data_IF_053825255334
#
_entry.id   IF_053825255334
#
_cell.length_a   1.000
_cell.length_b   1.000
_cell.length_c   1.000
_cell.angle_alpha   90.00
_cell.angle_beta   90.00
_cell.angle_gamma   90.00
#
_symmetry.space_group_name_H-M   'P 1'
#
loop_
_entity.id
_entity.type
_entity.pdbx_description
1 polymer ?
#
# COMPACT_ATOMS: atom_id res chain seq x y z
N UNK A 1 28.10 11.28 -0.93
CA UNK A 1 26.87 12.25 -0.52
C UNK A 1 26.40 11.54 0.91
N UNK A 2 26.61 12.58 1.80
CA UNK A 2 26.56 11.84 3.11
C UNK A 2 24.33 12.12 2.88
N UNK A 3 24.01 10.83 3.62
CA UNK A 3 22.57 10.81 3.68
C UNK A 3 21.81 11.57 4.52
N UNK A 4 20.73 12.27 4.65
CA UNK A 4 20.36 13.34 5.46
C UNK A 4 18.81 12.40 5.60
N UNK A 5 18.57 11.90 7.08
CA UNK A 5 17.72 11.37 7.34
C UNK A 5 16.24 11.92 6.75
N UNK A 6 15.04 11.27 6.62
CA UNK A 6 14.02 11.64 6.88
C UNK A 6 12.75 11.76 7.77
N UNK A 7 11.66 12.78 7.45
CA UNK A 7 11.12 13.05 8.82
C UNK A 7 9.63 11.94 8.06
N UNK A 8 9.29 11.05 9.09
CA UNK A 8 7.94 9.91 8.93
C UNK A 8 7.43 10.11 9.50
N UNK A 9 6.09 9.84 9.37
CA UNK A 9 4.66 9.95 9.15
C UNK A 9 3.76 8.95 9.09
N UNK A 10 3.05 8.36 9.75
CA UNK A 10 1.76 7.04 9.30
C UNK A 10 0.65 7.41 9.72
N UNK A 11 -0.53 6.94 9.26
CA UNK A 11 -1.67 6.81 8.95
C UNK A 11 -2.36 5.35 8.93
N UNK A 12 -3.21 4.95 9.44
CA UNK A 12 -3.95 3.14 8.63
C UNK A 12 -3.01 2.32 10.16
N UNK A 13 -2.09 2.73 11.34
CA UNK A 13 -1.18 2.05 11.62
C UNK A 13 -0.78 2.76 13.11
N UNK A 14 -1.24 1.19 13.63
CA UNK A 14 -1.28 1.60 15.00
C UNK A 14 0.15 1.90 15.30
N UNK A 15 0.11 3.03 16.72
CA UNK A 15 1.75 2.92 17.28
C UNK A 15 2.46 1.93 17.88
N UNK A 16 2.33 0.79 17.71
CA UNK A 16 3.08 -0.44 18.16
C UNK A 16 3.57 -0.85 16.77
N UNK A 17 3.36 -0.85 15.32
CA UNK A 17 3.17 -0.97 14.12
C UNK A 17 2.82 -2.43 14.36
N UNK A 18 2.14 -2.86 14.85
CA UNK A 18 1.72 -4.12 14.60
C UNK A 18 0.14 -4.79 14.03
N UNK A 19 -0.52 -3.54 14.22
CA UNK A 19 -1.43 -3.67 12.96
C UNK A 19 -2.04 -2.42 12.08
N UNK A 20 -2.94 -3.01 11.17
CA UNK A 20 -4.07 -1.81 10.67
C UNK A 20 -4.72 -1.18 11.46
N UNK A 21 -5.12 -0.52 11.80
CA UNK A 21 -6.22 0.58 12.60
C UNK A 21 -6.86 1.58 11.96
N UNK A 22 -6.69 1.81 10.47
CA UNK A 22 -7.96 2.32 9.99
C UNK A 22 -7.60 3.64 10.31
N UNK A 23 -7.01 4.41 11.19
CA UNK A 23 -6.92 5.84 11.75
C UNK A 23 -6.26 6.53 10.36
N UNK A 24 -7.63 7.46 10.17
CA UNK A 24 -6.63 9.14 9.67
C UNK A 24 -5.63 9.97 10.28
N UNK A 25 -5.79 9.45 11.33
CA UNK A 25 -4.90 10.63 12.35
C UNK A 25 -3.48 10.16 12.09
N UNK A 26 -2.50 11.25 11.67
CA UNK A 26 -0.96 10.96 11.52
C UNK A 26 -0.07 10.80 13.03
N UNK A 27 0.44 9.86 12.35
CA UNK A 27 1.43 9.00 13.96
C UNK A 27 2.40 9.91 13.25
N UNK A 28 3.63 10.79 14.29
CA UNK A 28 4.71 10.82 13.70
C UNK A 28 5.96 10.10 14.36
N UNK A 29 6.56 9.25 13.57
CA UNK A 29 7.60 8.34 13.84
C UNK A 29 9.06 9.10 14.16
N UNK A 30 9.40 10.06 13.73
CA UNK A 30 10.75 10.81 13.66
C UNK A 30 11.41 10.68 13.22
N UNK A 31 12.89 10.72 12.85
CA UNK A 31 13.92 10.67 11.18
C UNK A 31 13.87 9.49 11.74
N UNK A 32 14.18 8.91 9.97
CA UNK A 32 14.83 7.50 9.58
C UNK A 32 15.87 7.77 8.72
N UNK A 33 16.97 6.87 8.43
CA UNK A 33 17.63 6.66 7.14
C UNK A 33 17.19 5.62 6.61
N UNK A 34 17.89 5.02 5.50
CA UNK A 34 17.84 4.56 4.56
C UNK A 34 17.28 3.11 5.07
N UNK A 35 18.27 2.84 6.52
CA UNK A 35 18.21 1.21 6.78
C UNK A 35 16.70 1.24 7.75
N UNK A 36 16.54 1.99 8.34
CA UNK A 36 15.27 2.28 9.35
C UNK A 36 14.14 2.43 8.43
N UNK A 37 14.13 3.11 7.34
CA UNK A 37 12.84 2.97 6.26
C UNK A 37 12.84 1.56 5.68
N UNK A 38 13.98 0.98 4.89
CA UNK A 38 13.73 -0.62 4.86
C UNK A 38 13.15 -1.61 5.64
N UNK A 39 13.49 -1.39 7.17
CA UNK A 39 13.04 -2.43 8.00
C UNK A 39 11.42 -1.96 8.38
N UNK A 40 10.94 -0.71 8.52
CA UNK A 40 9.73 0.67 8.84
C UNK A 40 8.92 -0.77 7.35
N UNK A 41 9.00 -0.67 6.15
CA UNK A 41 8.52 -1.50 5.28
C UNK A 41 8.45 -2.30 5.20
N UNK A 42 9.27 -3.47 5.46
CA UNK A 42 9.65 -4.83 5.34
C UNK A 42 8.32 -5.17 6.78
N UNK A 43 8.41 -4.63 8.04
CA UNK A 43 7.37 -4.65 9.17
C UNK A 43 6.21 -4.40 8.56
N UNK A 44 5.87 -3.35 8.05
CA UNK A 44 4.10 -2.88 8.22
C UNK A 44 3.74 -3.07 6.38
N UNK A 45 4.13 -3.87 5.47
CA UNK A 45 3.73 -3.86 4.01
C UNK A 45 3.05 -5.32 4.10
N UNK A 46 2.87 -6.11 5.11
CA UNK A 46 2.60 -7.39 5.61
C UNK A 46 0.72 -7.24 6.22
N UNK A 47 1.33 -6.04 7.00
CA UNK A 47 -0.55 -5.75 7.89
C UNK A 47 -1.37 -5.65 7.23
N UNK A 48 -2.60 -6.98 7.52
CA UNK A 48 -3.87 -7.04 6.37
C UNK A 48 -4.60 -5.77 7.25
N UNK A 49 -5.29 -5.39 6.60
CA UNK A 49 -6.62 -4.54 6.39
C UNK A 49 -8.00 -5.80 6.63
N UNK A 50 -8.55 -5.76 7.99
CA UNK A 50 -9.51 -6.92 7.95
C UNK A 50 -10.99 -6.40 7.37
N UNK A 51 -11.33 -7.47 6.83
CA UNK A 51 -12.10 -7.11 5.56
C UNK A 51 -13.40 -6.17 6.43
N UNK A 52 -13.65 -6.43 7.07
CA UNK A 52 -15.13 -6.31 7.75
C UNK A 52 -14.92 -4.67 7.78
N UNK A 53 -13.46 -3.97 7.91
CA UNK A 53 -13.44 -2.71 7.95
C UNK A 53 -13.09 -1.89 6.58
N UNK A 54 -13.15 -2.60 5.54
CA UNK A 54 -12.24 -2.13 4.00
C UNK A 54 -13.60 -1.44 3.27
N UNK A 55 -15.35 -1.52 4.04
CA UNK A 55 -16.25 -0.95 3.48
C UNK A 55 -16.63 0.14 4.11
N UNK A 56 -15.76 0.64 5.59
CA UNK A 56 -16.08 1.93 6.43
C UNK A 56 -14.79 2.71 6.08
N UNK A 57 -14.79 3.76 5.18
CA UNK A 57 -13.98 4.96 5.09
C UNK A 57 -12.71 4.38 6.19
N UNK A 58 -12.08 3.17 5.93
CA UNK A 58 -10.93 2.84 6.54
C UNK A 58 -9.58 3.51 6.04
N UNK A 59 -8.61 4.30 6.68
CA UNK A 59 -7.13 4.73 5.79
C UNK A 59 -6.64 3.38 5.98
N UNK A 60 -6.06 2.90 4.67
CA UNK A 60 -5.08 1.71 4.79
C UNK A 60 -3.70 2.42 5.20
N UNK A 61 -2.69 1.44 5.85
CA UNK A 61 -1.67 1.74 6.07
C UNK A 61 -0.95 2.29 5.11
N UNK A 62 -0.81 3.47 5.38
CA UNK A 62 0.38 4.74 4.71
C UNK A 62 1.13 5.11 5.55
N UNK A 63 2.64 5.79 4.81
CA UNK A 63 3.46 6.19 4.88
C UNK A 63 3.89 7.26 4.52
N UNK A 64 3.99 8.27 4.71
CA UNK A 64 4.91 9.90 4.42
C UNK A 64 5.80 10.26 4.68
N UNK A 65 6.94 10.00 3.79
CA UNK A 65 8.32 10.65 4.28
C UNK A 65 8.70 11.62 3.31
N UNK A 66 9.17 12.61 4.54
CA UNK A 66 9.47 14.30 3.87
C UNK A 66 11.13 14.24 4.00
N UNK A 67 11.46 14.41 2.77
CA UNK A 67 13.36 14.49 2.87
C UNK A 67 13.66 15.50 1.65
N UNK A 68 14.96 15.73 1.51
CA UNK A 68 16.00 16.53 0.58
C UNK A 68 15.31 16.12 -1.00
N UNK A 69 14.79 15.02 -1.42
CA UNK A 69 13.97 14.71 -2.50
C UNK A 69 12.59 15.36 -2.80
N UNK A 70 11.97 15.95 -1.87
CA UNK A 70 10.57 16.24 -1.51
C UNK A 70 9.49 15.21 -0.55
N UNK A 71 8.50 15.38 -0.68
CA UNK A 71 7.37 14.28 -0.35
C UNK A 71 7.27 13.19 -1.11
N UNK A 72 7.16 11.68 -0.47
CA UNK A 72 6.38 10.49 -0.91
C UNK A 72 5.67 9.89 -0.13
N UNK A 73 4.85 9.71 -0.63
CA UNK A 73 3.78 8.68 -0.12
C UNK A 73 3.42 7.50 -0.48
N UNK A 74 3.30 6.65 0.58
CA UNK A 74 3.44 5.02 -0.34
C UNK A 74 2.14 4.48 0.74
N UNK A 75 1.18 3.76 0.17
CA UNK A 75 0.27 2.89 0.53
C UNK A 75 0.76 1.70 0.66
N UNK A 76 0.33 0.66 1.85
CA UNK A 76 0.20 -0.91 1.49
C UNK A 76 -1.30 -1.29 1.64
N UNK A 77 -1.01 -2.20 0.55
CA UNK A 77 -2.38 -3.50 0.84
C UNK A 77 -1.60 -4.69 0.95
N UNK A 78 -1.80 -5.34 1.50
CA UNK A 78 -2.11 -6.95 1.59
C UNK A 78 -0.51 -7.82 0.69
N UNK A 79 0.43 -6.93 1.41
CA UNK A 79 1.91 -7.35 1.33
C UNK A 79 2.48 -6.38 0.25
N UNK A 80 1.70 -5.46 -0.66
CA UNK A 80 2.50 -5.06 -1.56
C UNK A 80 2.63 -3.20 -0.99
N UNK A 81 3.26 -2.73 -1.47
CA UNK A 81 3.95 -1.25 -1.48
C UNK A 81 3.50 -0.21 -2.81
N UNK A 82 2.30 0.29 -2.85
CA UNK A 82 2.27 1.36 -4.14
C UNK A 82 3.08 2.72 -3.54
N UNK A 83 3.84 3.42 -4.53
CA UNK A 83 3.95 4.75 -4.33
C UNK A 83 2.99 5.68 -5.25
N UNK A 84 2.31 6.52 -4.98
CA UNK A 84 1.41 7.43 -5.18
C UNK A 84 2.40 8.60 -6.75
N UNK A 85 3.69 8.64 -6.47
CA UNK A 85 4.17 9.30 -7.31
C UNK A 85 4.56 8.67 -8.26
N UNK A 86 4.53 7.53 -8.35
CA UNK A 86 5.24 6.38 -9.85
C UNK A 86 4.33 6.24 -10.27
N UNK A 87 3.10 5.79 -9.01
CA UNK A 87 1.63 5.03 -9.20
C UNK A 87 2.02 3.65 -9.61
N UNK A 88 3.16 3.10 -9.42
CA UNK A 88 3.69 2.04 -9.46
C UNK A 88 4.05 1.24 -8.04
N UNK A 89 3.85 -0.44 -7.81
CA UNK A 89 4.31 -1.30 -6.59
C UNK A 89 5.49 -1.17 -7.00
N UNK A 90 5.90 -0.87 -5.41
CA UNK A 90 7.58 -0.85 -5.26
C UNK A 90 8.11 -1.68 -4.15
N UNK A 91 9.50 -1.97 -3.73
CA UNK A 91 9.87 -3.01 -2.91
C UNK A 91 10.10 -2.09 -1.75
N UNK A 92 10.03 -2.83 -0.69
CA UNK A 92 10.57 -1.87 1.03
C UNK A 92 12.38 -1.24 0.19
N UNK A 93 12.89 -1.80 -0.32
CA UNK A 93 14.40 -1.09 -0.89
C UNK A 93 13.86 0.08 -1.88
N UNK A 94 13.32 -0.24 -2.91
CA UNK A 94 12.73 0.84 -3.54
C UNK A 94 12.25 1.95 -2.84
N UNK A 95 11.39 1.75 -2.27
CA UNK A 95 10.64 2.76 -1.38
C UNK A 95 11.69 3.64 -0.49
N UNK A 96 12.08 2.76 0.03
CA UNK A 96 13.58 3.71 0.95
C UNK A 96 14.48 4.45 0.34
N UNK A 97 14.30 4.11 -0.96
CA UNK A 97 15.55 4.57 -1.80
C UNK A 97 14.90 6.09 -2.27
N UNK A 98 13.73 5.95 -2.77
CA UNK A 98 12.70 6.86 -3.11
C UNK A 98 12.95 7.96 -2.63
N UNK A 99 12.18 7.66 -0.24
CA UNK A 99 12.13 8.36 0.38
C UNK A 99 13.21 9.37 0.71
N UNK A 100 14.02 8.49 0.39
CA UNK A 100 15.97 9.31 1.01
C UNK A 100 16.16 10.10 -0.05
N UNK A 101 15.39 9.92 -1.48
CA UNK A 101 16.61 10.72 -2.65
C UNK A 101 17.62 10.25 -3.29
N UNK A 102 17.90 8.33 -2.85
CA UNK A 102 18.43 7.68 -3.37
C UNK A 102 18.34 7.59 -5.24
N UNK A 103 16.89 7.03 -5.49
CA UNK A 103 16.93 6.84 -6.60
C UNK A 103 15.55 7.95 -6.91
N UNK A 104 15.63 8.78 -8.18
CA UNK A 104 14.12 9.49 -8.64
C UNK A 104 13.22 8.82 -8.68
N UNK A 105 12.11 9.22 -8.87
CA UNK A 105 10.68 9.23 -9.17
C UNK A 105 10.63 8.60 -10.71
N UNK A 106 10.98 9.47 -11.55
CA UNK A 106 10.88 9.24 -13.16
C UNK A 106 11.78 7.58 -13.06
N UNK A 107 13.38 7.55 -12.71
CA UNK A 107 13.82 6.65 -13.20
C UNK A 107 13.28 4.77 -12.27
N UNK A 108 12.70 5.47 -11.38
CA UNK A 108 11.79 3.66 -10.50
C UNK A 108 10.40 3.99 -11.69
N UNK A 109 9.67 4.55 -12.12
CA UNK A 109 8.99 4.73 -13.26
C UNK A 109 9.16 4.39 -14.33
N UNK A 110 10.02 4.98 -14.81
CA UNK A 110 10.71 4.10 -16.21
C UNK A 110 10.83 2.42 -16.09
N UNK A 111 11.67 1.76 -15.16
CA UNK A 111 12.04 0.29 -14.93
C UNK A 111 10.78 -0.18 -14.52
N UNK A 112 9.77 0.27 -14.43
CA UNK A 112 8.22 -0.54 -13.80
C UNK A 112 7.70 -0.51 -15.20
N UNK A 113 7.33 0.93 -16.14
CA UNK A 113 7.20 0.83 -17.35
C UNK A 113 7.58 0.07 -18.60
N UNK A 114 9.33 -0.06 -18.27
CA UNK A 114 9.96 -1.01 -19.21
C UNK A 114 9.22 -2.53 -19.37
N UNK A 115 9.24 -2.93 -17.91
CA UNK A 115 8.66 -4.15 -17.57
C UNK A 115 7.13 -4.73 -17.82
N UNK A 116 6.21 -3.67 -18.05
CA UNK A 116 5.20 -3.75 -18.23
C UNK A 116 5.42 -4.03 -19.70
N UNK A 117 6.02 -3.32 -20.27
CA UNK A 117 5.96 -3.39 -21.94
C UNK A 117 6.56 -4.34 -22.83
N UNK A 118 7.49 -5.10 -22.12
CA UNK A 118 8.34 -5.91 -23.18
C UNK A 118 9.17 -7.56 -22.82
N UNK A 119 8.44 -7.71 -21.37
CA UNK A 119 8.61 -9.21 -21.18
C UNK A 119 8.08 -9.22 -19.96
N UNK A 120 6.55 -10.11 -20.50
CA UNK A 120 5.95 -11.41 -19.55
C UNK A 120 7.66 -12.38 -19.77
N UNK A 121 8.56 -12.24 -18.70
CA UNK A 121 9.43 -13.41 -18.52
C UNK A 121 8.84 -14.57 -18.31
N UNK A 122 8.75 -15.64 -19.34
CA UNK A 122 7.97 -16.66 -18.98
C UNK A 122 9.13 -17.81 -17.80
N UNK A 123 8.40 -17.26 -16.75
CA UNK A 123 8.96 -18.29 -15.52
C UNK A 123 8.68 -19.35 -16.00
N UNK A 124 9.41 -20.11 -15.44
CA UNK A 124 9.61 -21.98 -15.35
C UNK A 124 8.36 -22.14 -15.28
N UNK A 125 7.57 -21.95 -15.18
CA UNK A 125 6.01 -21.70 -14.76
C UNK A 125 5.40 -22.53 -15.87
N UNK A 126 5.54 -21.57 -16.51
CA UNK A 126 4.71 -21.72 -17.78
C UNK A 126 4.99 -22.69 -18.89
N UNK A 127 6.31 -23.51 -18.88
CA UNK A 127 6.78 -24.48 -19.71
C UNK A 127 5.68 -25.93 -18.69
N UNK A 128 5.51 -25.84 -17.30
CA UNK A 128 4.60 -26.76 -16.56
C UNK A 128 3.22 -26.51 -17.15
N UNK A 129 2.65 -25.37 -17.46
CA UNK A 129 1.46 -25.19 -17.61
C UNK A 129 1.13 -25.50 -19.62
N UNK A 130 2.55 -25.20 -20.23
CA UNK A 130 2.05 -25.99 -21.78
C UNK A 130 2.23 -27.48 -21.79
N UNK A 131 2.75 -28.15 -20.53
CA UNK A 131 2.83 -29.72 -20.55
C UNK A 131 1.05 -30.01 -20.26
N UNK A 132 0.98 -29.32 -19.34
CA UNK A 132 -1.15 -29.73 -19.10
C UNK A 132 -1.95 -29.32 -20.15
N UNK A 133 -1.79 -28.72 -21.70
CA UNK A 133 -2.29 -28.38 -22.78
C UNK A 133 -3.47 -27.44 -21.80
N UNK A 134 -3.56 -26.49 -20.97
CA UNK A 134 -4.29 -25.67 -20.47
C UNK A 134 -4.16 -24.50 -21.30
N UNK A 135 -4.89 -23.52 -23.33
CA UNK A 135 -4.78 -22.84 -23.42
C UNK A 135 -4.48 -21.65 -22.47
N UNK A 136 -3.69 -20.17 -22.40
CA UNK A 136 -3.49 -19.37 -21.52
C UNK A 136 -4.75 -18.68 -21.73
N UNK A 137 -6.34 -18.02 -20.67
CA UNK A 137 -6.88 -17.13 -20.54
C UNK A 137 -6.19 -16.15 -21.84
N UNK A 138 -7.38 -15.40 -22.83
CA UNK A 138 -6.78 -14.49 -23.92
C UNK A 138 -6.66 -13.43 -22.43
N UNK A 139 -5.46 -12.39 -22.53
CA UNK A 139 -5.26 -11.34 -21.76
C UNK A 139 -6.69 -10.44 -21.50
N UNK A 140 -7.61 -10.52 -20.39
CA UNK A 140 -8.34 -9.49 -20.52
C UNK A 140 -7.92 -8.32 -20.11
N UNK A 141 -8.79 -7.62 -21.49
CA UNK A 141 -8.64 -6.01 -21.68
C UNK A 141 -8.62 -5.43 -20.34
N UNK A 142 -8.28 -3.93 -20.22
CA UNK A 142 -8.11 -3.54 -19.24
C UNK A 142 -9.52 -2.75 -19.06
N UNK A 143 -10.32 -3.32 -18.34
CA UNK A 143 -11.51 -2.98 -18.00
C UNK A 143 -11.75 -1.71 -17.55
N UNK A 144 -10.66 -1.43 -16.45
CA UNK A 144 -10.60 0.04 -15.80
C UNK A 144 -10.43 1.68 -16.77
N UNK A 145 -9.98 1.28 -17.62
CA UNK A 145 -9.98 2.71 -18.59
C UNK A 145 -11.25 2.65 -19.49
N UNK A 146 -11.64 1.83 -19.88
CA UNK A 146 -13.27 1.87 -20.76
C UNK A 146 -14.11 2.07 -19.56
N UNK A 147 -14.43 1.54 -18.25
CA UNK A 147 -14.87 2.70 -17.55
C UNK A 147 -14.82 3.88 -17.34
N UNK A 148 -13.43 4.25 -16.99
CA UNK A 148 -13.28 5.51 -17.17
C UNK A 148 -13.50 6.49 -18.11
N UNK A 149 -13.76 5.97 -18.86
CA UNK A 149 -13.95 6.91 -20.48
C UNK A 149 -15.22 7.25 -20.66
N UNK A 150 -16.00 6.03 -20.20
CA UNK A 150 -17.49 5.91 -20.27
C UNK A 150 -18.25 6.86 -19.05
N UNK A 151 -17.48 7.20 -18.18
CA UNK A 151 -18.24 8.19 -17.19
C UNK A 151 -17.74 9.77 -17.19
N UNK A 152 -16.58 9.74 -17.81
CA UNK A 152 -16.38 11.06 -18.98
C UNK A 152 -17.20 11.17 -20.00
N UNK A 153 -18.02 10.68 -20.92
CA UNK A 153 -18.26 10.66 -21.72
C UNK A 153 -20.08 10.92 -21.50
N UNK A 154 -20.14 10.30 -20.34
CA UNK A 154 -21.56 10.70 -19.37
C UNK A 154 -21.57 11.86 -19.07
N UNK A 155 -20.85 12.41 -17.91
CA UNK A 155 -20.57 13.90 -17.51
C UNK A 155 -20.38 14.66 -19.08
N UNK A 156 -19.57 14.88 -19.96
CA UNK A 156 -19.55 15.46 -21.09
C UNK A 156 -20.93 15.83 -21.55
N UNK A 157 -21.80 14.93 -22.24
CA UNK A 157 -23.49 14.89 -22.35
C UNK A 157 -23.87 15.94 -21.82
N UNK A 158 -23.97 15.57 -20.10
CA UNK A 158 -24.57 16.60 -19.35
C UNK A 158 -24.13 18.01 -19.29
N UNK A 159 -22.84 18.22 -19.59
CA UNK A 159 -22.55 19.72 -19.64
C UNK A 159 -22.57 20.51 -21.02
N UNK A 160 -22.90 19.81 -21.94
CA UNK A 160 -22.97 19.93 -23.34
C UNK A 160 -24.47 20.12 -23.40
N UNK A 161 -25.31 19.57 -22.72
CA UNK A 161 -26.58 19.40 -23.03
C UNK A 161 -27.44 21.14 -22.34
N UNK A 162 -26.45 20.83 -21.01
CA UNK A 162 -27.08 22.44 -19.97
C UNK A 162 -26.52 23.57 -20.40
N UNK A 163 -25.53 23.68 -20.91
CA UNK A 163 -24.81 24.91 -22.29
C UNK A 163 -25.39 24.81 -23.41
N UNK A 164 -26.28 23.83 -23.80
CA UNK A 164 -27.10 24.45 -25.08
C UNK A 164 -28.71 24.54 -24.20
N UNK A 165 -29.22 24.46 -23.29
CA UNK A 165 -30.00 24.78 -22.80
C UNK A 165 -30.40 26.22 -21.91
N UNK A 166 -29.26 26.61 -21.69
CA UNK A 166 -28.60 28.30 -21.45
C UNK A 166 -28.82 28.90 -22.73
N UNK A 167 -28.33 27.99 -23.81
CA UNK A 167 -27.81 29.08 -24.90
C UNK A 167 -29.44 29.45 -25.56
N UNK A 168 -30.26 28.46 -25.46
CA UNK A 168 -31.74 28.99 -26.58
C UNK A 168 -32.89 29.44 -24.84
N UNK A 169 -32.21 29.32 -24.28
CA UNK A 169 -33.01 30.45 -22.98
C UNK A 169 -33.19 31.56 -23.06
N UNK A 170 -31.66 31.95 -23.76
CA UNK A 170 -31.05 33.36 -23.76
C UNK A 170 -31.81 33.98 -24.77
N UNK A 171 -32.19 33.11 -26.00
CA UNK A 171 -32.44 33.60 -27.69
C UNK A 171 -34.48 33.87 -27.13
N UNK A 172 -34.75 33.00 -26.65
CA UNK A 172 -36.36 32.80 -26.23
C UNK A 172 -36.90 34.04 -25.41
N UNK A 173 -36.56 34.94 -25.10
CA UNK A 173 -36.88 36.20 -25.14
C UNK A 173 -38.25 36.86 -23.58
N UNK A 174 -38.59 35.29 -23.30
CA UNK A 174 -39.48 35.36 -22.17
C UNK A 174 -38.88 35.37 -21.00
N UNK A 175 -39.04 36.08 -20.19
CA UNK A 175 -38.32 36.11 -18.50
C UNK A 175 -38.38 34.66 -17.87
N UNK A 176 -39.47 34.05 -17.70
CA UNK A 176 -39.67 32.98 -17.14
C UNK A 176 -39.38 31.98 -17.84
N UNK A 177 -39.37 31.65 -19.19
CA UNK A 177 -37.77 31.07 -20.09
C UNK A 177 -36.80 30.60 -19.83
N UNK A 178 -36.34 31.94 -19.67
CA UNK A 178 -35.04 32.91 -19.64
C UNK A 178 -34.36 32.24 -17.67
N UNK A 179 -35.40 31.87 -16.51
CA UNK A 179 -35.21 31.19 -15.56
C UNK A 179 -35.19 29.72 -15.63
N UNK A 180 -36.47 29.48 -16.13
CA UNK A 180 -36.52 27.69 -16.35
C UNK A 180 -35.23 27.16 -17.03
N UNK A 181 -34.58 27.95 -18.00
CA UNK A 181 -33.28 27.58 -19.08
C UNK A 181 -31.95 27.70 -18.14
N UNK A 182 -32.00 28.98 -16.98
CA UNK A 182 -30.91 28.88 -16.25
C UNK A 182 -30.68 28.38 -15.31
N UNK A 183 -32.17 27.73 -14.62
CA UNK A 183 -31.72 26.68 -13.67
C UNK A 183 -31.89 25.57 -14.16
N UNK A 184 -32.32 24.94 -15.08
CA UNK A 184 -32.20 23.55 -15.72
C UNK A 184 -30.63 23.67 -16.23
N UNK A 185 -30.47 24.22 -16.97
CA UNK A 185 -29.02 24.34 -17.82
C UNK A 185 -27.63 24.19 -16.53
N UNK A 186 -28.12 25.25 -15.36
CA UNK A 186 -27.07 25.37 -14.14
C UNK A 186 -27.34 23.73 -13.24
N UNK A 187 -28.03 23.24 -13.44
CA UNK A 187 -28.69 22.22 -12.66
C UNK A 187 -27.75 21.03 -13.28
N UNK A 188 -27.77 20.87 -14.72
CA UNK A 188 -27.13 19.78 -15.50
C UNK A 188 -25.38 19.90 -15.13
N UNK A 189 -25.01 21.00 -15.09
CA UNK A 189 -23.57 21.57 -14.87
C UNK A 189 -22.98 20.85 -13.46
N UNK A 190 -24.28 21.23 -12.58
CA UNK A 190 -23.17 20.74 -11.20
C UNK A 190 -23.36 19.12 -11.34
N UNK A 191 -24.55 18.67 -11.90
CA UNK A 191 -24.95 17.15 -11.83
C UNK A 191 -23.41 16.32 -12.25
N UNK A 192 -23.14 16.61 -13.86
CA UNK A 192 -22.03 16.62 -14.85
C UNK A 192 -20.42 16.77 -13.89
N UNK A 193 -20.45 17.67 -13.23
CA UNK A 193 -19.50 17.65 -12.40
C UNK A 193 -19.01 16.93 -11.23
N UNK A 194 -20.41 16.96 -10.26
CA UNK A 194 -20.54 15.59 -9.18
C UNK A 194 -20.15 14.21 -10.01
N UNK A 195 -20.52 14.05 -11.05
CA UNK A 195 -19.98 12.58 -11.57
C UNK A 195 -18.75 12.42 -12.30
N UNK A 196 -17.89 14.10 -12.41
CA UNK A 196 -16.38 14.07 -12.61
C UNK A 196 -15.84 13.55 -11.77
N UNK A 197 -16.03 14.34 -10.40
CA UNK A 197 -15.43 14.07 -9.38
C UNK A 197 -15.61 12.94 -8.92
N UNK A 198 -16.90 12.33 -8.52
CA UNK A 198 -16.89 10.98 -8.22
C UNK A 198 -16.26 9.77 -9.02
N UNK A 199 -16.02 10.13 -10.11
CA UNK A 199 -14.88 8.85 -11.27
C UNK A 199 -13.82 9.96 -11.17
N UNK A 200 -13.19 10.42 -10.64
CA UNK A 200 -11.59 11.19 -10.10
C UNK A 200 -11.64 10.70 -8.70
N UNK A 201 -12.26 10.70 -7.66
CA UNK A 201 -12.41 9.62 -6.39
C UNK A 201 -12.49 8.32 -6.21
N UNK A 202 -13.46 7.51 -7.09
CA UNK A 202 -13.37 6.30 -7.49
C UNK A 202 -12.05 5.86 -8.34
N UNK A 203 -11.28 6.89 -9.33
CA UNK A 203 -9.70 6.28 -10.14
C UNK A 203 -8.88 6.55 -8.72
N UNK A 204 -9.09 6.89 -7.80
CA UNK A 204 -7.93 6.79 -6.44
C UNK A 204 -8.16 5.53 -5.26
N UNK A 205 -9.37 4.86 -5.49
CA UNK A 205 -10.11 4.03 -4.42
C UNK A 205 -10.46 2.64 -4.87
N UNK A 206 -10.28 2.89 -6.60
CA UNK A 206 -10.27 1.41 -7.32
C UNK A 206 -9.76 0.44 -7.50
N UNK A 207 -8.39 -0.02 -6.50
CA UNK A 207 -7.74 -0.91 -6.78
C UNK A 207 -7.91 -2.03 -5.59
N UNK A 208 -9.46 -2.27 -5.03
CA UNK A 208 -9.78 -3.28 -4.50
C UNK A 208 -9.46 -4.38 -5.45
N UNK A 209 -8.66 -5.41 -5.02
CA UNK A 209 -8.55 -6.76 -5.77
C UNK A 209 -9.88 -6.94 -6.05
N UNK A 210 -9.77 -7.77 -7.30
CA UNK A 210 -11.29 -8.63 -7.82
C UNK A 210 -11.30 -9.88 -6.53
N UNK A 211 -12.14 -9.18 -6.15
CA UNK A 211 -13.09 -10.80 -4.96
C UNK A 211 -12.98 -11.39 -5.98
N UNK A 212 -12.41 -12.99 -5.97
CA UNK A 212 -12.41 -13.89 -6.58
C UNK A 212 -11.51 -14.98 -7.22
N UNK A 213 -9.93 -14.28 -6.63
CA UNK A 213 -9.07 -15.67 -6.25
C UNK A 213 -9.55 -15.90 -4.65
N UNK A 214 -10.32 -16.11 -4.57
CA UNK A 214 -10.46 -17.70 -3.40
C UNK A 214 -8.97 -18.44 -3.71
N UNK A 215 -8.09 -18.30 -2.68
CA UNK A 215 -7.61 -19.17 -2.93
C UNK A 215 -7.75 -20.62 -2.67
N UNK A 216 -8.18 -21.27 -3.56
CA UNK A 216 -8.21 -22.69 -3.84
C UNK A 216 -6.56 -23.24 -3.42
N UNK A 217 -5.91 -22.74 -2.69
CA UNK A 217 -5.09 -23.83 -2.16
C UNK A 217 -5.77 -24.60 -1.18
N UNK A 218 -6.23 -25.68 -1.44
CA UNK A 218 -6.29 -26.74 -0.66
C UNK A 218 -5.25 -27.03 -0.29
N UNK A 219 -4.85 -26.68 0.74
CA UNK A 219 -3.67 -27.46 1.44
C UNK A 219 -3.99 -29.00 1.65
N UNK A 220 -4.11 -29.53 1.06
CA UNK A 220 -4.05 -31.36 1.42
C UNK A 220 -2.55 -31.39 1.30
N UNK A 221 -2.05 -31.24 2.56
CA UNK A 221 -1.05 -31.75 3.43
C UNK A 221 -0.46 -33.20 3.30
N UNK A 222 -0.74 -33.59 1.93
CA UNK A 222 -0.04 -35.21 2.35
C UNK A 222 0.70 -35.22 3.42
N UNK A 223 0.60 -35.12 4.45
CA UNK A 223 1.94 -36.00 5.28
C UNK A 223 2.45 -36.68 4.90
N UNK A 224 3.73 -36.99 3.83
CA UNK A 224 4.32 -38.14 3.77
C UNK A 224 5.02 -38.01 5.10
N UNK A 225 4.91 -39.08 6.42
CA UNK A 225 5.42 -39.14 7.17
C UNK A 225 6.56 -39.93 6.06
N UNK A 226 7.67 -39.48 6.30
CA UNK A 226 9.31 -39.66 5.68
C UNK A 226 9.54 -39.95 6.96
N UNK A 227 9.90 -41.15 7.39
CA UNK A 227 10.15 -42.22 8.63
C UNK A 227 11.36 -41.66 7.99
N UNK A 228 12.06 -40.82 9.02
CA UNK A 228 13.68 -40.66 9.32
C UNK A 228 13.70 -40.17 10.66
N UNK A 229 13.58 -41.79 11.16
CA UNK A 229 14.54 -41.82 12.61
C UNK A 229 15.97 -41.69 12.65
N UNK A 230 16.02 -40.17 12.53
CA UNK A 230 17.11 -39.53 13.02
C UNK A 230 17.83 -39.93 14.49
N UNK A 231 18.37 -40.80 14.50
CA UNK A 231 19.17 -41.26 15.80
C UNK A 231 20.22 -40.42 16.78
N UNK A 232 19.22 -39.28 17.64
CA UNK A 232 19.71 -38.28 18.09
C UNK A 232 20.31 -39.10 19.44
N UNK A 233 20.17 -39.98 20.04
CA UNK A 233 20.29 -40.68 21.39
C UNK A 233 21.78 -41.55 21.52
N UNK A 234 23.17 -40.47 20.35
CA UNK A 234 24.58 -40.76 21.10
C UNK A 234 25.28 -39.69 21.43
N UNK A 235 25.66 -39.04 22.63
CA UNK A 235 26.49 -38.68 22.70
C UNK A 235 26.28 -37.80 23.59
N UNK A 236 25.78 -37.72 24.40
CA UNK A 236 25.54 -37.03 26.43
C UNK A 236 26.19 -37.31 27.41
N UNK A 237 27.17 -38.28 27.08
CA UNK A 237 27.83 -38.89 28.29
C UNK A 237 29.64 -38.81 28.37
N UNK A 238 29.78 -37.45 27.70
CA UNK A 238 31.15 -36.88 27.95
C UNK A 238 31.06 -35.40 28.31
N UNK A 239 31.72 -35.36 29.68
CA UNK A 239 32.10 -34.16 30.09
C UNK A 239 30.85 -33.45 30.83
N UNK A 240 30.59 -33.08 32.39
CA UNK A 240 31.53 -32.77 33.09
C UNK A 240 31.55 -33.35 34.42
N UNK A 241 32.85 -34.61 34.88
CA UNK A 241 33.11 -34.39 36.45
C UNK A 241 34.36 -33.56 36.37
N UNK A 242 34.54 -32.59 36.62
CA UNK A 242 35.82 -31.63 37.07
C UNK A 242 35.28 -30.93 38.21
N UNK A 243 34.40 -30.77 39.48
CA UNK A 243 35.78 -30.94 40.76
C UNK A 243 36.23 -29.85 40.66
N UNK A 244 35.61 -28.58 41.56
CA UNK A 244 36.28 -27.22 41.90
C UNK A 244 35.16 -26.35 43.08
N UNK A 245 35.22 -26.89 44.24
CA UNK A 245 34.58 -26.26 45.00
C UNK A 245 35.29 -24.40 45.03
N UNK A 246 34.57 -23.49 45.52
CA UNK A 246 35.31 -22.19 45.58
C UNK A 246 34.32 -21.68 46.56
N UNK A 247 34.27 -21.99 48.36
CA UNK A 247 33.75 -21.03 49.41
C UNK A 247 34.79 -19.65 48.72
N UNK A 248 33.99 -18.47 48.86
CA UNK A 248 34.57 -17.37 49.49
C UNK A 248 32.94 -16.58 49.24
N UNK A 249 32.76 -16.37 50.56
CA UNK A 249 32.87 -15.49 51.58
C UNK A 249 32.57 -14.23 51.36
N UNK A 250 31.45 -13.94 52.38
CA UNK A 250 31.19 -12.23 53.32
C UNK A 250 31.53 -11.08 52.42
N UNK A 251 30.69 -9.93 52.28
CA UNK A 251 30.73 -8.77 51.87
C UNK A 251 29.28 -8.14 52.46
N UNK A 252 29.25 -7.85 53.66
CA UNK A 252 28.61 -6.67 54.20
C UNK A 252 29.12 -5.37 54.20
N UNK A 253 28.24 -4.10 53.85
CA UNK A 253 28.86 -2.93 53.89
C UNK A 253 27.90 -2.09 53.03
N UNK A 254 27.35 -1.09 53.18
CA UNK A 254 27.14 0.19 53.82
C UNK A 254 25.92 0.85 52.89
N UNK A 255 25.01 1.26 53.65
CA UNK A 255 24.83 2.15 54.64
C UNK A 255 25.34 4.06 54.10
N UNK A 256 24.48 4.71 54.45
CA UNK A 256 24.37 6.28 53.82
C UNK A 256 24.61 6.95 52.80
N UNK A 257 23.00 7.34 52.86
CA UNK A 257 23.55 9.05 52.76
C UNK A 257 23.09 10.16 51.68
N UNK A 258 22.19 11.04 51.78
CA UNK A 258 21.56 12.19 51.01
C UNK A 258 20.60 12.40 50.44
N UNK A 259 19.42 13.48 50.60
CA UNK A 259 19.79 14.57 51.23
C UNK A 259 19.94 15.94 50.05
N UNK A 260 18.60 16.25 49.97
CA UNK A 260 18.42 17.30 49.08
C UNK A 260 17.32 18.10 48.69
N UNK A 261 16.84 18.71 50.15
CA UNK A 261 15.96 19.85 49.70
C UNK A 261 16.19 20.78 48.58
N UNK A 262 15.22 21.59 47.93
CA UNK A 262 14.72 22.94 47.38
C UNK A 262 13.57 22.66 46.43
#
# INVERSE_FOLDING_TARGET
MSQQPVKVETQGISADWTRADGSYDAVHRGLMDHAGLVGLFQRIHALEVPEEDRFNDFCPPHVMASGPAGSVSFVMDGGAIFCDETECEVTPAEAAALATGRESITDVARRHAGESGTAFVQGPDRARAEAEGRRPAPPRPPIGLARKLLGYTVAGGFLLVGLGTLGAGLEAGTGDDLYAALFMGGLLVVVGLLIAWAVRKAATHGRARPAGQTRGGGWSGTRRHDDRDDDWDRDRDRRDDRGGDNDTDSGSGGDDGGGGDD
#
